data_IF_475155889310
#
_entry.id   IF_475155889310
#
_cell.length_a   1.000
_cell.length_b   1.000
_cell.length_c   1.000
_cell.angle_alpha   90.00
_cell.angle_beta   90.00
_cell.angle_gamma   90.00
#
_symmetry.space_group_name_H-M   'P 1'
#
loop_
_entity.id
_entity.type
_entity.pdbx_description
1 polymer ?
#
# COMPACT_ATOMS: atom_id res chain seq x y z
N UNK A 1 39.69 54.93 35.55
CA UNK A 1 39.82 53.60 34.34
C UNK A 1 38.41 52.61 34.99
N UNK A 2 37.50 52.52 34.05
CA UNK A 2 36.73 51.84 34.49
C UNK A 2 36.99 50.64 33.27
N UNK A 3 36.86 49.67 33.87
CA UNK A 3 36.91 48.12 33.33
C UNK A 3 35.66 47.29 32.90
N UNK A 4 35.29 47.54 31.53
CA UNK A 4 34.19 47.06 31.05
C UNK A 4 34.41 45.28 30.89
N UNK A 5 33.55 44.24 31.34
CA UNK A 5 33.55 42.76 31.58
C UNK A 5 32.88 42.75 30.15
N UNK A 6 33.46 41.92 29.14
CA UNK A 6 32.89 41.56 27.89
C UNK A 6 32.24 39.87 28.59
N UNK A 7 30.87 40.13 28.23
CA UNK A 7 30.04 38.36 28.35
C UNK A 7 30.14 37.96 27.23
N UNK A 8 30.65 36.86 26.93
CA UNK A 8 30.68 35.82 26.06
C UNK A 8 29.69 35.10 26.18
N UNK A 9 27.81 35.51 25.79
CA UNK A 9 27.07 34.42 25.91
C UNK A 9 27.49 33.20 24.75
N UNK A 10 28.11 31.98 25.09
CA UNK A 10 27.58 30.93 24.62
C UNK A 10 25.89 30.45 23.66
N UNK A 11 25.80 30.81 22.99
CA UNK A 11 25.03 29.71 22.19
C UNK A 11 24.88 28.46 22.14
N UNK A 12 24.97 27.60 23.06
CA UNK A 12 25.00 26.16 22.77
C UNK A 12 23.79 26.07 21.57
N UNK A 13 23.85 25.46 20.50
CA UNK A 13 22.00 25.23 19.38
C UNK A 13 22.30 23.55 20.00
N UNK A 14 21.24 23.34 20.26
CA UNK A 14 21.15 21.84 20.69
C UNK A 14 20.65 21.15 18.73
N UNK A 15 21.18 21.13 18.19
CA UNK A 15 20.91 20.03 17.20
C UNK A 15 19.77 18.72 17.13
N UNK A 16 18.64 19.13 17.82
CA UNK A 16 17.95 17.87 18.22
C UNK A 16 17.92 17.11 16.79
N UNK A 17 18.59 16.20 16.68
CA UNK A 17 18.93 14.70 15.74
C UNK A 17 16.79 14.37 15.62
N UNK A 18 16.02 14.77 15.45
CA UNK A 18 15.07 13.96 15.29
C UNK A 18 15.31 12.88 14.48
N UNK A 19 15.08 11.39 15.49
CA UNK A 19 15.18 10.10 14.67
C UNK A 19 13.76 10.24 13.88
N UNK A 20 13.76 10.14 12.49
CA UNK A 20 12.88 10.42 11.45
C UNK A 20 11.25 9.08 12.09
N UNK A 21 10.47 9.37 12.51
CA UNK A 21 9.81 8.23 13.13
C UNK A 21 9.02 7.51 12.37
N UNK A 22 9.18 6.17 12.00
CA UNK A 22 8.91 5.26 10.76
C UNK A 22 8.11 5.15 10.73
N UNK A 23 7.03 5.73 9.71
CA UNK A 23 5.56 5.64 9.08
C UNK A 23 5.08 4.44 8.53
N UNK A 24 3.93 3.52 9.32
CA UNK A 24 3.43 2.73 9.04
C UNK A 24 2.20 2.87 8.55
N UNK A 25 2.16 2.07 7.20
CA UNK A 25 0.97 1.94 6.13
C UNK A 25 0.19 1.01 6.62
N UNK A 26 0.48 0.10 7.47
CA UNK A 26 -0.29 -1.18 8.19
C UNK A 26 -0.58 -0.96 9.78
N UNK A 27 -1.62 -1.22 10.37
CA UNK A 27 -1.60 -1.12 11.98
C UNK A 27 -0.97 -2.07 12.27
N UNK A 28 -0.32 -1.65 13.32
CA UNK A 28 0.47 -2.56 14.56
C UNK A 28 -0.08 -3.72 15.44
N UNK A 29 -0.37 -4.34 15.45
CA UNK A 29 -0.76 -5.54 16.73
C UNK A 29 -2.18 -6.26 16.33
N UNK A 30 -2.64 -7.04 17.18
CA UNK A 30 -3.82 -7.49 16.69
C UNK A 30 -4.83 -6.35 16.15
N UNK A 31 -5.34 -6.69 15.30
CA UNK A 31 -6.96 -5.75 14.74
C UNK A 31 -7.87 -7.05 15.02
N UNK A 32 -9.32 -7.44 15.67
CA UNK A 32 -10.03 -7.93 15.57
C UNK A 32 -9.62 -9.81 15.43
N UNK A 33 -9.20 -10.74 15.56
CA UNK A 33 -9.06 -12.20 15.57
C UNK A 33 -8.61 -12.53 14.26
N UNK A 34 -8.20 -11.60 13.60
CA UNK A 34 -7.41 -12.00 12.01
C UNK A 34 -6.00 -12.07 12.29
N UNK A 35 -4.93 -12.87 11.86
CA UNK A 35 -3.84 -12.66 11.79
C UNK A 35 -3.13 -11.93 11.03
N UNK A 36 -2.03 -11.06 11.34
CA UNK A 36 -1.70 -9.77 10.90
C UNK A 36 -0.88 -9.52 10.34
N UNK A 37 -0.35 -9.14 9.82
CA UNK A 37 0.83 -8.69 8.90
C UNK A 37 1.69 -9.17 9.84
N UNK A 38 3.03 -9.48 9.80
CA UNK A 38 4.68 -9.50 10.73
C UNK A 38 4.93 -7.70 10.51
N UNK A 39 5.77 -7.47 11.56
CA UNK A 39 6.49 -6.51 11.89
C UNK A 39 7.63 -6.27 10.48
N UNK A 40 8.34 -7.27 9.79
CA UNK A 40 9.11 -7.08 8.68
C UNK A 40 8.38 -6.75 7.43
N UNK A 41 6.90 -7.38 7.13
CA UNK A 41 6.25 -7.00 6.20
C UNK A 41 5.55 -5.84 6.30
N UNK A 42 4.90 -5.53 7.31
CA UNK A 42 4.51 -4.00 7.66
C UNK A 42 5.84 -3.04 7.27
N UNK A 43 6.57 -3.19 7.57
CA UNK A 43 8.11 -2.27 7.56
C UNK A 43 8.06 -2.02 5.95
N UNK A 44 8.85 -3.24 5.27
CA UNK A 44 9.01 -3.52 4.32
C UNK A 44 7.45 -2.77 3.13
N UNK A 45 6.77 -3.19 3.20
CA UNK A 45 5.32 -2.55 2.45
C UNK A 45 5.27 -1.14 2.89
N UNK A 46 5.51 -0.72 3.97
CA UNK A 46 5.28 0.56 4.19
C UNK A 46 6.29 1.55 3.49
N UNK A 47 7.99 1.06 3.64
CA UNK A 47 8.73 1.73 2.79
C UNK A 47 8.15 1.95 1.45
N UNK A 48 7.81 1.04 0.73
CA UNK A 48 7.55 0.91 -0.42
C UNK A 48 6.07 1.86 -0.91
N UNK A 49 5.26 2.03 0.20
CA UNK A 49 4.07 2.60 -0.20
C UNK A 49 4.25 4.32 0.22
N UNK A 50 5.51 4.79 1.03
CA UNK A 50 5.66 5.84 1.65
C UNK A 50 6.64 6.18 0.18
N UNK A 51 7.31 5.77 -0.39
CA UNK A 51 8.26 6.22 -1.67
C UNK A 51 7.25 6.80 -2.89
N UNK A 52 6.36 5.66 -2.91
CA UNK A 52 5.25 6.25 -4.01
C UNK A 52 4.12 6.99 -3.42
N UNK A 53 4.28 7.90 -2.32
CA UNK A 53 3.47 9.23 -1.79
C UNK A 53 2.24 8.13 -1.46
N UNK A 54 1.74 7.26 -0.99
CA UNK A 54 0.46 6.77 -1.25
C UNK A 54 -0.10 7.39 0.27
N UNK A 55 -1.49 7.57 0.48
CA UNK A 55 -1.92 7.82 1.93
C UNK A 55 -2.08 6.52 2.77
N UNK A 56 -2.20 6.82 4.36
CA UNK A 56 -1.97 5.61 4.86
C UNK A 56 -4.05 5.45 5.39
N UNK A 57 -4.49 4.60 4.66
CA UNK A 57 -5.66 3.99 4.68
C UNK A 57 -6.60 3.82 5.93
N UNK A 58 -5.78 3.11 6.72
CA UNK A 58 -6.39 2.32 7.83
C UNK A 58 -6.24 3.90 9.05
N UNK A 59 -5.86 5.00 9.05
CA UNK A 59 -6.23 6.12 9.91
C UNK A 59 -7.35 6.78 9.20
N UNK A 60 -8.01 6.81 7.45
CA UNK A 60 -8.82 7.68 7.37
C UNK A 60 -9.50 7.69 8.06
N UNK A 61 -10.62 8.78 8.88
CA UNK A 61 -11.76 8.50 9.64
C UNK A 61 -13.05 8.50 8.79
N UNK A 62 -12.49 9.10 7.01
CA UNK A 62 -13.87 9.71 6.41
C UNK A 62 -14.79 8.26 5.96
N UNK A 63 -16.09 9.13 5.35
CA UNK A 63 -16.83 7.97 5.26
C UNK A 63 -16.28 7.45 3.76
N UNK A 64 -15.25 7.82 3.33
CA UNK A 64 -14.92 7.13 2.05
C UNK A 64 -14.17 5.93 2.04
N UNK A 65 -14.53 5.09 1.01
CA UNK A 65 -14.72 3.62 0.98
C UNK A 65 -12.94 3.81 0.01
N UNK A 66 -12.56 2.51 0.42
CA UNK A 66 -11.03 2.94 -0.24
C UNK A 66 -10.47 1.67 -0.23
N UNK A 67 -9.81 0.94 -1.45
CA UNK A 67 -9.41 -0.42 -1.47
C UNK A 67 -8.05 0.10 -2.11
N UNK A 68 -7.11 -1.00 -2.15
CA UNK A 68 -5.85 -0.99 -2.18
C UNK A 68 -5.27 -1.88 -2.81
N UNK A 69 -4.43 -2.01 -3.96
CA UNK A 69 -3.74 -3.47 -4.31
C UNK A 69 -2.68 -2.96 -4.70
N UNK A 70 -1.38 -3.80 -4.22
CA UNK A 70 -0.17 -3.64 -3.85
C UNK A 70 0.53 -4.35 -4.31
N UNK A 71 1.67 -4.12 -5.50
CA UNK A 71 1.94 -5.47 -6.11
C UNK A 71 3.67 -5.41 -6.28
N UNK A 72 4.14 -5.95 -4.98
CA UNK A 72 5.66 -5.99 -4.95
C UNK A 72 6.49 -7.42 -5.60
N UNK A 73 6.79 -7.06 -6.68
CA UNK A 73 7.64 -7.87 -7.94
C UNK A 73 8.91 -8.18 -7.04
N UNK A 74 9.31 -9.16 -7.60
CA UNK A 74 11.15 -9.18 -6.72
C UNK A 74 11.92 -8.51 -7.94
N UNK A 75 11.84 -8.60 -8.89
CA UNK A 75 12.77 -7.77 -10.14
C UNK A 75 12.02 -7.11 -10.87
N UNK A 76 10.57 -6.67 -10.61
CA UNK A 76 10.29 -5.73 -11.27
C UNK A 76 8.90 -4.64 -10.41
N UNK A 77 9.15 -3.51 -11.49
CA UNK A 77 8.74 -2.14 -10.82
C UNK A 77 7.57 -2.42 -9.82
N UNK A 78 7.47 -1.82 -8.65
CA UNK A 78 6.37 -2.09 -7.64
C UNK A 78 5.11 -1.14 -8.15
N UNK A 79 3.85 -1.67 -8.53
CA UNK A 79 2.81 -1.29 -8.36
C UNK A 79 1.68 -0.73 -7.23
N UNK A 80 1.01 -0.01 -8.05
CA UNK A 80 -0.06 0.47 -6.55
C UNK A 80 -1.25 1.04 -7.48
N UNK A 81 -2.35 0.26 -6.98
CA UNK A 81 -4.23 0.64 -7.42
C UNK A 81 -4.67 1.37 -6.26
N UNK A 82 -5.01 2.13 -6.46
CA UNK A 82 -6.39 2.55 -5.41
C UNK A 82 -7.54 3.02 -6.30
N UNK A 83 -8.78 2.19 -6.02
CA UNK A 83 -9.58 2.79 -6.06
C UNK A 83 -10.63 3.05 -5.12
N UNK A 84 -11.90 4.60 -5.21
CA UNK A 84 -12.16 4.93 -4.40
C UNK A 84 -13.40 5.51 -4.41
N UNK A 85 -14.55 5.51 -3.47
CA UNK A 85 -15.79 5.70 -3.83
C UNK A 85 -16.10 7.09 -2.95
N UNK A 86 -16.47 8.28 -2.64
CA UNK A 86 -16.77 8.99 -2.38
C UNK A 86 -17.79 10.32 -2.61
N UNK A 87 -18.70 10.05 -1.86
CA UNK A 87 -20.13 11.05 -2.33
C UNK A 87 -21.02 10.69 -3.45
N UNK A 88 -20.44 9.51 -3.97
CA UNK A 88 -20.76 9.48 -5.73
C UNK A 88 -20.27 9.39 -6.37
N UNK A 89 -18.99 9.44 -6.32
CA UNK A 89 -17.60 10.12 -6.69
C UNK A 89 -17.02 8.67 -7.16
N UNK A 90 -16.81 8.25 -8.12
CA UNK A 90 -15.54 6.57 -8.46
C UNK A 90 -14.59 7.36 -8.94
N UNK A 91 -13.07 6.88 -8.30
CA UNK A 91 -12.13 7.16 -8.98
C UNK A 91 -11.10 5.73 -8.86
N UNK A 92 -10.09 5.34 -10.29
CA UNK A 92 -9.34 5.00 -9.80
C UNK A 92 -7.86 5.50 -9.68
N UNK A 93 -7.02 5.54 -9.40
CA UNK A 93 -5.51 6.05 -9.70
C UNK A 93 -4.48 4.73 -9.11
N UNK A 94 -3.50 4.81 -10.41
CA UNK A 94 -2.47 4.21 -10.26
C UNK A 94 -0.79 4.40 -10.17
N UNK A 95 -0.04 3.67 -9.13
CA UNK A 95 1.38 4.64 -9.68
C UNK A 95 2.47 2.89 -9.94
N UNK A 96 3.36 3.60 -10.58
CA UNK A 96 4.38 2.49 -10.74
C UNK A 96 5.64 3.46 -10.24
N UNK A 97 6.14 2.34 -9.57
CA UNK A 97 7.49 2.88 -8.86
C UNK A 97 8.85 2.45 -10.15
N UNK A 98 9.92 2.92 -9.63
CA UNK A 98 11.15 3.05 -10.27
C UNK A 98 11.69 1.57 -9.71
N UNK A 99 12.62 1.17 -9.63
CA UNK A 99 13.13 -0.24 -9.41
C UNK A 99 12.34 -1.15 -9.30
N UNK A 100 13.05 -2.26 -8.45
CA UNK A 100 12.16 -3.31 -7.91
C UNK A 100 11.63 -3.51 -6.90
N UNK A 101 10.60 -4.04 -6.45
CA UNK A 101 9.79 -4.01 -5.29
C UNK A 101 10.04 -4.97 -4.21
N UNK A 102 10.87 -6.17 -4.38
CA UNK A 102 11.77 -6.75 -3.35
C UNK A 102 13.32 -6.00 -2.80
N UNK A 103 13.17 -4.91 -3.20
CA UNK A 103 14.26 -3.86 -2.91
C UNK A 103 13.82 -3.07 -2.08
N UNK A 104 14.96 -1.98 -1.93
CA UNK A 104 14.47 -0.44 -1.29
C UNK A 104 14.42 0.30 -2.47
N UNK A 105 13.09 0.76 -2.01
CA UNK A 105 12.31 1.92 -3.05
C UNK A 105 12.83 2.76 -3.62
N UNK A 106 12.86 3.25 -4.51
CA UNK A 106 13.05 4.68 -4.94
C UNK A 106 12.16 5.80 -4.95
N UNK A 107 12.26 6.70 -5.01
CA UNK A 107 11.32 7.80 -5.04
C UNK A 107 10.29 8.61 -6.15
N UNK A 108 11.37 8.20 -7.39
CA UNK A 108 10.78 8.03 -8.92
C UNK A 108 9.71 7.24 -9.40
N UNK A 109 8.49 7.62 -9.43
CA UNK A 109 7.04 6.75 -9.96
C UNK A 109 6.81 7.73 -11.21
N UNK A 110 5.52 6.83 -11.71
CA UNK A 110 4.66 7.42 -12.83
C UNK A 110 3.10 7.47 -11.82
N UNK A 111 2.88 8.43 -11.97
CA UNK A 111 1.19 8.23 -11.37
C UNK A 111 -0.04 8.87 -12.47
N UNK A 112 -1.30 8.04 -12.53
CA UNK A 112 -1.99 8.46 -13.15
C UNK A 112 -3.24 8.13 -12.67
N UNK A 113 -4.49 9.04 -12.89
CA UNK A 113 -6.16 8.65 -12.28
C UNK A 113 -7.10 8.99 -13.42
N UNK A 114 -8.30 8.33 -13.25
CA UNK A 114 -9.59 8.17 -13.90
C UNK A 114 -10.28 8.37 -13.14
N UNK A 115 -11.52 9.12 -13.63
CA UNK A 115 -12.91 8.84 -13.32
C UNK A 115 -13.68 6.97 -13.49
N UNK A 116 -14.27 6.71 -13.08
CA UNK A 116 -14.70 5.61 -13.40
C UNK A 116 -15.89 5.82 -13.18
N UNK A 117 -17.43 4.93 -14.13
CA UNK A 117 -18.87 4.88 -13.80
C UNK A 117 -18.90 4.14 -12.48
N UNK A 118 -20.40 4.49 -12.09
CA UNK A 118 -20.83 3.28 -11.14
C UNK A 118 -21.02 2.16 -11.68
N UNK A 119 -21.18 1.61 -12.68
CA UNK A 119 -21.48 0.58 -13.33
C UNK A 119 -20.09 -0.19 -12.94
N UNK A 120 -18.90 0.07 -13.29
CA UNK A 120 -17.22 -0.29 -12.99
C UNK A 120 -17.21 -0.76 -11.52
N UNK A 121 -17.72 0.64 -10.39
CA UNK A 121 -17.37 0.20 -9.04
C UNK A 121 -18.49 -0.62 -8.50
N UNK A 122 -19.96 -1.34 -9.62
CA UNK A 122 -20.37 -2.08 -8.75
C UNK A 122 -19.53 -3.39 -9.15
N UNK A 123 -19.65 -3.25 -10.28
CA UNK A 123 -18.92 -4.92 -10.81
C UNK A 123 -17.34 -5.22 -9.81
N UNK A 124 -16.60 -4.18 -9.83
CA UNK A 124 -15.70 -4.48 -8.50
C UNK A 124 -16.18 -4.84 -7.48
N UNK A 125 -17.08 -4.57 -6.70
CA UNK A 125 -17.72 -4.06 -5.06
C UNK A 125 -17.75 -5.82 -5.37
N UNK A 126 -18.86 -6.13 -6.39
CA UNK A 126 -19.30 -7.81 -6.86
C UNK A 126 -18.17 -9.05 -7.07
N UNK A 127 -17.20 -8.56 -7.67
CA UNK A 127 -15.98 -9.62 -7.57
C UNK A 127 -15.13 -9.31 -6.20
N UNK A 128 -15.47 -8.42 -5.04
CA UNK A 128 -14.51 -8.14 -4.02
C UNK A 128 -15.39 -9.36 -3.25
N UNK A 129 -16.48 -9.02 -3.40
CA UNK A 129 -18.19 -10.47 -2.29
C UNK A 129 -17.47 -11.75 -3.08
N UNK A 130 -17.37 -11.76 -4.53
CA UNK A 130 -17.04 -13.41 -4.83
C UNK A 130 -15.71 -13.81 -4.54
N UNK A 131 -14.96 -12.89 -4.01
CA UNK A 131 -13.45 -13.43 -2.99
C UNK A 131 -13.52 -13.83 -1.61
N UNK A 132 -15.19 -13.21 -1.10
CA UNK A 132 -15.09 -12.99 0.49
C UNK A 132 -14.27 -12.22 0.70
N UNK A 133 -13.46 -11.02 0.93
CA UNK A 133 -12.50 -10.10 0.82
C UNK A 133 -12.45 -10.16 2.60
N UNK A 134 -13.25 -9.78 2.94
CA UNK A 134 -13.41 -9.04 4.55
C UNK A 134 -13.34 -10.65 5.12
N UNK A 135 -13.51 -11.80 4.63
CA UNK A 135 -13.14 -12.91 5.52
C UNK A 135 -12.12 -13.94 5.42
N UNK A 136 -11.56 -13.18 4.91
CA UNK A 136 -10.22 -13.63 3.90
C UNK A 136 -9.40 -13.64 5.09
N UNK A 137 -8.69 -14.92 5.57
CA UNK A 137 -7.24 -14.81 6.57
C UNK A 137 -6.23 -13.40 5.78
N UNK A 138 -5.66 -12.99 6.88
CA UNK A 138 -4.15 -11.75 6.10
C UNK A 138 -3.66 -12.29 5.70
N UNK A 139 -3.07 -13.60 6.21
CA UNK A 139 -1.86 -13.97 5.41
C UNK A 139 -2.08 -15.65 4.96
N UNK A 140 -1.58 -15.83 4.17
CA UNK A 140 -1.88 -17.39 3.56
C UNK A 140 -0.19 -18.03 4.26
N UNK A 141 -0.71 -19.42 5.15
CA UNK A 141 0.42 -20.17 5.50
C UNK A 141 1.26 -20.73 4.36
N UNK A 142 1.15 -21.07 3.31
CA UNK A 142 1.87 -21.64 2.48
C UNK A 142 3.22 -21.48 2.30
N UNK A 143 3.75 -22.05 1.93
CA UNK A 143 5.38 -21.97 0.94
C UNK A 143 5.91 -21.25 0.53
N UNK A 144 6.94 -20.40 1.41
CA UNK A 144 7.39 -19.10 0.61
C UNK A 144 8.28 -19.56 -0.23
N UNK A 145 8.47 -18.93 -1.82
CA UNK A 145 9.60 -18.59 -2.52
C UNK A 145 10.53 -17.84 -2.15
N UNK A 146 11.70 -17.92 -2.65
CA UNK A 146 12.83 -16.92 -2.61
C UNK A 146 12.21 -15.68 -3.97
N UNK A 147 11.81 -15.51 -5.02
CA UNK A 147 11.84 -15.21 -6.05
C UNK A 147 9.73 -15.09 -6.65
N UNK A 148 9.37 -14.37 -6.48
CA UNK A 148 8.27 -14.18 -6.82
C UNK A 148 7.79 -12.58 -6.57
N UNK A 149 6.11 -12.29 -6.27
CA UNK A 149 5.55 -11.20 -5.88
C UNK A 149 4.69 -10.94 -4.37
N UNK A 150 4.28 -10.12 -3.80
CA UNK A 150 3.71 -10.24 -2.80
C UNK A 150 2.32 -9.18 -3.59
N UNK A 151 0.79 -9.92 -3.53
CA UNK A 151 -0.06 -9.10 -3.73
C UNK A 151 -0.90 -9.30 -2.74
N UNK A 152 -0.68 -7.87 -2.19
CA UNK A 152 -1.40 -6.96 -0.87
C UNK A 152 -2.74 -5.95 -1.62
N UNK A 153 -3.84 -6.96 -0.58
CA UNK A 153 -5.22 -6.31 -0.89
C UNK A 153 -5.14 -5.43 0.33
N UNK A 154 -5.69 -4.35 0.51
CA UNK A 154 -6.18 -3.62 1.62
C UNK A 154 -7.66 -2.88 1.03
N UNK A 155 -8.65 -3.28 2.31
CA UNK A 155 -10.11 -2.46 2.00
C UNK A 155 -10.49 -1.62 3.48
N UNK A 156 -10.78 -0.82 3.00
CA UNK A 156 -11.26 0.52 4.18
C UNK A 156 -12.50 1.01 3.75
N UNK A 157 -13.54 0.59 4.67
CA UNK A 157 -15.30 1.11 5.00
C UNK A 157 -15.56 2.24 5.96
N UNK A 158 -16.70 2.73 6.43
CA UNK A 158 -17.01 3.51 7.54
C UNK A 158 -16.76 2.30 8.87
N UNK A 159 -15.59 2.20 9.52
CA UNK A 159 -15.29 1.24 10.48
C UNK A 159 -14.67 0.10 10.46
N UNK A 160 -14.79 -0.19 9.44
CA UNK A 160 -13.69 -1.41 8.94
C UNK A 160 -12.58 -1.59 7.87
N UNK A 161 -12.04 -2.52 8.81
CA UNK A 161 -9.90 -2.24 7.76
C UNK A 161 -10.08 -3.49 7.48
N UNK A 162 -9.10 -4.11 6.57
CA UNK A 162 -9.27 -5.62 6.31
C UNK A 162 -7.58 -5.50 5.19
N UNK A 163 -7.09 -6.31 5.49
CA UNK A 163 -5.57 -6.62 4.56
C UNK A 163 -5.66 -8.19 4.15
N UNK A 164 -5.15 -7.99 3.15
CA UNK A 164 -4.87 -9.51 2.41
C UNK A 164 -3.73 -9.92 1.82
N UNK A 165 -2.99 -10.66 2.07
CA UNK A 165 -1.47 -10.62 1.81
C UNK A 165 -1.41 -12.36 0.98
N UNK A 166 -0.68 -12.28 -0.25
CA UNK A 166 -0.35 -13.69 -1.19
C UNK A 166 0.77 -13.91 -1.41
N UNK A 167 1.67 -14.63 -1.52
CA UNK A 167 2.96 -14.76 -2.38
C UNK A 167 2.41 -15.43 -3.33
N UNK A 168 3.04 -14.52 -4.51
CA UNK A 168 2.38 -15.54 -5.84
C UNK A 168 1.31 -16.07 -5.88
N UNK A 169 0.39 -15.61 -5.99
CA UNK A 169 -0.78 -16.01 -5.84
C UNK A 169 -0.90 -16.82 -7.08
N UNK A 170 -1.55 -18.25 -6.88
CA UNK A 170 -2.18 -19.26 -8.73
C UNK A 170 -2.63 -18.61 -9.33
N UNK A 171 -2.29 -18.27 -10.79
CA UNK A 171 -3.65 -17.72 -11.46
C UNK A 171 -4.65 -18.14 -11.74
N UNK A 172 -4.83 -19.46 -11.17
CA UNK A 172 -6.25 -19.84 -11.30
C UNK A 172 -7.14 -19.35 -10.14
N UNK A 173 -6.89 -19.30 -9.15
CA UNK A 173 -7.72 -18.37 -7.43
C UNK A 173 -7.99 -17.31 -8.05
N UNK A 174 -9.37 -17.31 -7.62
CA UNK A 174 -10.08 -16.09 -7.53
C UNK A 174 -9.39 -15.05 -7.30
N UNK A 175 -8.32 -15.17 -6.52
CA UNK A 175 -7.88 -13.78 -5.44
C UNK A 175 -7.18 -13.00 -6.76
N UNK A 176 -6.06 -14.25 -7.49
CA UNK A 176 -5.77 -13.70 -8.37
C UNK A 176 -5.95 -12.93 -9.54
N UNK A 177 -7.12 -13.37 -10.06
CA UNK A 177 -8.57 -12.68 -11.11
C UNK A 177 -8.59 -11.72 -10.70
N UNK A 178 -9.12 -11.81 -9.31
CA UNK A 178 -9.86 -10.06 -8.86
C UNK A 178 -8.45 -9.18 -8.46
N UNK A 179 -7.08 -9.29 -8.62
CA UNK A 179 -6.17 -8.49 -8.88
C UNK A 179 -5.75 -8.23 -10.26
N UNK A 180 -5.69 -9.23 -10.93
CA UNK A 180 -5.69 -9.10 -12.23
C UNK A 180 -6.60 -7.96 -12.86
N UNK A 181 -8.20 -8.19 -12.54
CA UNK A 181 -9.17 -7.67 -13.07
C UNK A 181 -8.52 -5.98 -12.48
N UNK A 182 -8.43 -5.73 -11.57
CA UNK A 182 -7.66 -4.20 -10.99
C UNK A 182 -6.80 -4.05 -11.81
N UNK A 183 -5.95 -4.22 -12.16
CA UNK A 183 -4.72 -4.16 -13.40
C UNK A 183 -5.39 -3.76 -14.70
N UNK A 184 -6.79 -4.67 -15.06
CA UNK A 184 -6.86 -4.19 -16.73
C UNK A 184 -7.87 -3.25 -16.04
N UNK A 185 -8.19 -2.49 -15.08
CA UNK A 185 -8.76 -1.51 -14.84
C UNK A 185 -8.03 -0.36 -15.35
N UNK A 186 -7.08 -0.38 -15.19
CA UNK A 186 -5.55 0.77 -15.73
C UNK A 186 -5.20 0.50 -16.78
N UNK A 187 -4.30 1.62 -17.29
CA UNK A 187 -3.60 1.46 -18.47
C UNK A 187 -2.05 0.59 -18.54
N UNK A 188 -1.77 0.36 -17.13
CA UNK A 188 -0.72 -0.41 -16.84
C UNK A 188 -0.48 -1.45 -17.84
N UNK A 189 0.92 -1.57 -18.53
CA UNK A 189 1.17 -2.46 -19.40
C UNK A 189 2.27 -3.49 -18.67
N UNK A 190 2.40 -4.45 -18.32
CA UNK A 190 2.77 -6.03 -17.78
C UNK A 190 3.74 -6.62 -19.52
N UNK A 191 4.51 -6.44 -19.68
CA UNK A 191 5.29 -7.64 -19.96
C UNK A 191 4.73 -9.43 -20.14
N UNK A 192 4.88 -9.86 -20.84
CA UNK A 192 4.71 -11.59 -21.35
C UNK A 192 5.42 -12.00 -20.68
N UNK A 193 4.99 -12.82 -19.50
CA UNK A 193 5.76 -13.47 -18.50
C UNK A 193 6.45 -12.63 -17.20
N UNK A 194 5.86 -11.43 -16.94
CA UNK A 194 6.27 -10.54 -15.96
C UNK A 194 4.72 -10.33 -14.40
N UNK A 195 4.02 -11.19 -15.15
CA UNK A 195 2.80 -11.33 -14.03
C UNK A 195 2.94 -13.02 -13.64
N UNK A 196 3.61 -12.19 -12.42
CA UNK A 196 4.07 -13.40 -11.31
C UNK A 196 3.51 -12.64 -9.45
#
# INVERSE_FOLDING_TARGET
>A
MKRIGLIIIALITFASHSKAQHKYYFPLGKTNDHVQLDTFSIKWYSEQLEALNEPIIFLDKSNKETYRFTWLRSFDQPVVIRIEQNNGQYLISWKVGSGAGGYKPKKEFISNQKIISKAIWNEFINKLHQIDFWEMDTKYTGVLGTDGSQWILEGKTSGKYHVVDRWTPDAKSNYYKFCDYLIGLTDIKIRAGRKY
#
